data_IF_802082117914
#
_entry.id   IF_802082117914
#
_cell.length_a   1.000
_cell.length_b   1.000
_cell.length_c   1.000
_cell.angle_alpha   90.00
_cell.angle_beta   90.00
_cell.angle_gamma   90.00
#
_symmetry.space_group_name_H-M   'P 1'
#
loop_
_entity.id
_entity.type
_entity.pdbx_description
1 polymer ?
2 non-polymer ?
3 non-polymer ?
4 non-polymer ?
5 non-polymer ?
6 water ?
#
# COMPACT_ATOMS: atom_id res chain seq x y z
N UNK A 11 -23.76 -10.48 3.47
CA UNK A 11 -23.89 -11.39 4.61
C UNK A 11 -23.52 -12.81 4.18
N UNK A 12 -23.91 -13.17 2.96
CA UNK A 12 -23.52 -14.47 2.41
C UNK A 12 -22.00 -14.57 2.28
N UNK A 13 -21.37 -13.46 1.89
CA UNK A 13 -19.93 -13.42 1.69
C UNK A 13 -19.20 -13.36 3.03
N UNK A 14 -19.74 -12.60 3.99
CA UNK A 14 -19.15 -12.52 5.32
C UNK A 14 -19.17 -13.87 6.02
N UNK A 15 -20.20 -14.69 5.79
CA UNK A 15 -20.27 -15.97 6.48
C UNK A 15 -19.20 -16.94 5.99
N UNK A 16 -19.03 -17.03 4.67
CA UNK A 16 -17.94 -17.83 4.14
C UNK A 16 -16.60 -17.31 4.63
N UNK A 17 -16.42 -15.98 4.59
CA UNK A 17 -15.13 -15.41 4.95
C UNK A 17 -14.79 -15.73 6.40
N UNK A 18 -15.73 -15.49 7.31
CA UNK A 18 -15.48 -15.72 8.72
C UNK A 18 -15.23 -17.20 9.03
N UNK A 19 -15.90 -18.10 8.31
CA UNK A 19 -15.74 -19.53 8.61
C UNK A 19 -14.35 -20.04 8.19
N UNK A 20 -13.81 -19.54 7.08
CA UNK A 20 -12.63 -20.14 6.46
C UNK A 20 -11.41 -20.15 7.38
N UNK A 21 -10.53 -21.14 7.16
CA UNK A 21 -9.22 -21.11 7.78
C UNK A 21 -8.31 -20.23 6.94
N UNK A 22 -7.36 -19.57 7.59
CA UNK A 22 -6.52 -18.58 6.93
C UNK A 22 -5.15 -19.21 6.74
N UNK A 23 -4.79 -19.59 5.50
CA UNK A 23 -3.50 -20.25 5.26
C UNK A 23 -2.35 -19.35 5.70
N UNK A 24 -1.19 -19.98 5.90
CA UNK A 24 -0.05 -19.23 6.42
C UNK A 24 0.40 -18.15 5.42
N UNK A 25 1.25 -17.27 5.91
CA UNK A 25 1.84 -16.25 5.05
C UNK A 25 2.60 -16.89 3.89
N UNK A 26 3.29 -18.00 4.17
CA UNK A 26 4.04 -18.71 3.13
C UNK A 26 3.12 -19.28 2.05
N UNK A 27 2.04 -19.97 2.46
CA UNK A 27 1.14 -20.56 1.47
C UNK A 27 0.46 -19.51 0.59
N UNK A 28 0.24 -18.30 1.14
CA UNK A 28 -0.38 -17.20 0.42
C UNK A 28 0.63 -16.37 -0.38
N UNK A 29 1.93 -16.52 -0.07
CA UNK A 29 3.02 -15.85 -0.78
C UNK A 29 3.07 -14.36 -0.50
N UNK A 30 2.39 -13.88 0.54
CA UNK A 30 2.36 -12.42 0.77
C UNK A 30 3.68 -11.89 1.30
N UNK A 31 4.68 -12.73 1.53
CA UNK A 31 5.94 -12.11 1.96
C UNK A 31 6.84 -11.71 0.79
N UNK A 32 6.46 -12.04 -0.45
CA UNK A 32 7.31 -11.80 -1.63
C UNK A 32 7.03 -10.45 -2.25
N UNK A 33 8.10 -9.69 -2.50
CA UNK A 33 7.95 -8.46 -3.26
C UNK A 33 7.35 -8.69 -4.63
N UNK A 34 7.48 -9.90 -5.18
CA UNK A 34 7.00 -10.25 -6.52
C UNK A 34 5.59 -10.81 -6.51
N UNK A 35 4.94 -10.80 -5.36
CA UNK A 35 3.55 -11.22 -5.24
C UNK A 35 2.67 -10.63 -6.35
N UNK A 36 1.67 -11.40 -6.76
CA UNK A 36 0.67 -10.96 -7.72
C UNK A 36 -0.68 -11.50 -7.32
N UNK A 37 -1.74 -10.81 -7.74
CA UNK A 37 -3.09 -11.10 -7.29
C UNK A 37 -4.02 -11.59 -8.39
N UNK A 38 -3.52 -11.70 -9.63
CA UNK A 38 -4.39 -11.96 -10.77
C UNK A 38 -5.23 -13.22 -10.61
N UNK A 39 -4.72 -14.25 -9.92
CA UNK A 39 -5.40 -15.53 -9.82
C UNK A 39 -6.29 -15.65 -8.60
N UNK A 40 -6.31 -14.64 -7.74
CA UNK A 40 -7.07 -14.69 -6.51
C UNK A 40 -8.48 -14.16 -6.75
N UNK A 41 -9.46 -14.81 -6.14
CA UNK A 41 -10.81 -14.26 -6.09
C UNK A 41 -10.88 -13.18 -5.00
N UNK A 42 -11.98 -12.44 -4.99
CA UNK A 42 -12.17 -11.43 -3.95
C UNK A 42 -12.03 -12.04 -2.56
N UNK A 43 -12.51 -13.28 -2.39
CA UNK A 43 -12.50 -13.88 -1.07
C UNK A 43 -11.08 -14.23 -0.65
N UNK A 44 -10.25 -14.59 -1.61
CA UNK A 44 -8.86 -14.93 -1.31
C UNK A 44 -8.03 -13.70 -0.96
N UNK A 45 -8.25 -12.57 -1.64
CA UNK A 45 -7.55 -11.36 -1.20
C UNK A 45 -7.97 -11.03 0.22
N UNK A 46 -9.26 -11.23 0.54
CA UNK A 46 -9.74 -11.04 1.91
C UNK A 46 -8.96 -11.89 2.92
N UNK A 47 -8.73 -13.15 2.58
CA UNK A 47 -7.97 -14.04 3.47
C UNK A 47 -6.55 -13.57 3.61
N UNK A 48 -5.92 -13.23 2.48
CA UNK A 48 -4.58 -12.64 2.51
C UNK A 48 -4.54 -11.45 3.45
N UNK A 49 -5.60 -10.65 3.45
CA UNK A 49 -5.62 -9.44 4.27
C UNK A 49 -5.66 -9.80 5.75
N UNK A 50 -6.49 -10.77 6.13
CA UNK A 50 -6.49 -11.21 7.52
C UNK A 50 -5.11 -11.73 7.92
N UNK A 51 -4.44 -12.44 7.03
CA UNK A 51 -3.14 -12.98 7.38
C UNK A 51 -2.15 -11.87 7.63
N UNK A 52 -2.24 -10.78 6.85
CA UNK A 52 -1.39 -9.62 7.07
C UNK A 52 -1.57 -9.06 8.49
N UNK A 53 -2.84 -8.87 8.90
CA UNK A 53 -3.11 -8.39 10.25
C UNK A 53 -2.62 -9.40 11.27
N UNK A 54 -2.98 -10.67 11.04
CA UNK A 54 -2.65 -11.73 11.99
C UNK A 54 -1.14 -11.88 12.14
N UNK A 55 -0.40 -11.87 11.05
CA UNK A 55 1.04 -12.12 11.16
C UNK A 55 1.85 -10.87 11.49
N UNK A 56 1.27 -9.68 11.46
CA UNK A 56 1.87 -8.54 12.13
C UNK A 56 1.45 -8.49 13.60
N UNK A 57 0.72 -9.51 14.06
CA UNK A 57 0.23 -9.63 15.44
C UNK A 57 -0.55 -8.38 15.85
N UNK A 58 -1.31 -7.85 14.89
CA UNK A 58 -2.21 -6.75 15.18
C UNK A 58 -3.51 -7.26 15.79
N UNK A 59 -3.86 -8.52 15.50
CA UNK A 59 -5.08 -9.10 16.04
C UNK A 59 -4.98 -9.25 17.55
N UNK A 60 -3.93 -9.91 18.04
CA UNK A 60 -3.86 -10.09 19.49
C UNK A 60 -3.51 -8.79 20.20
N UNK A 61 -2.54 -8.03 19.70
CA UNK A 61 -2.06 -6.85 20.41
C UNK A 61 -3.14 -5.77 20.58
N UNK A 62 -4.20 -5.83 19.79
CA UNK A 62 -5.27 -4.84 19.87
C UNK A 62 -6.62 -5.51 19.90
N UNK A 63 -6.64 -6.80 20.25
CA UNK A 63 -7.87 -7.49 20.65
C UNK A 63 -8.95 -7.40 19.57
N UNK A 64 -8.56 -7.57 18.30
CA UNK A 64 -9.54 -7.54 17.24
C UNK A 64 -10.37 -8.81 17.27
N UNK A 65 -11.67 -8.65 17.07
CA UNK A 65 -12.55 -9.78 17.01
C UNK A 65 -12.72 -10.21 15.56
N UNK A 66 -12.80 -11.52 15.35
CA UNK A 66 -12.61 -12.07 14.01
C UNK A 66 -13.69 -11.58 13.04
N UNK A 67 -14.96 -11.64 13.44
CA UNK A 67 -16.03 -11.21 12.53
C UNK A 67 -16.02 -9.71 12.29
N UNK A 68 -15.45 -8.94 13.23
CA UNK A 68 -15.32 -7.50 13.00
C UNK A 68 -14.23 -7.23 11.95
N UNK A 69 -13.02 -7.74 12.17
CA UNK A 69 -11.97 -7.65 11.15
C UNK A 69 -12.49 -8.10 9.79
N UNK A 70 -13.10 -9.29 9.73
CA UNK A 70 -13.70 -9.79 8.49
C UNK A 70 -14.65 -8.78 7.89
N UNK A 71 -15.58 -8.28 8.71
CA UNK A 71 -16.56 -7.33 8.21
C UNK A 71 -15.88 -6.03 7.78
N UNK A 72 -14.84 -5.62 8.52
CA UNK A 72 -14.13 -4.40 8.15
C UNK A 72 -13.45 -4.52 6.79
N UNK A 73 -12.83 -5.67 6.51
CA UNK A 73 -12.20 -5.87 5.20
C UNK A 73 -13.24 -5.80 4.09
N UNK A 74 -14.40 -6.42 4.31
CA UNK A 74 -15.41 -6.45 3.24
C UNK A 74 -16.06 -5.09 3.04
N UNK A 75 -16.11 -4.26 4.09
CA UNK A 75 -16.56 -2.90 3.91
C UNK A 75 -15.57 -2.12 3.05
N UNK A 76 -14.29 -2.23 3.37
CA UNK A 76 -13.26 -1.54 2.60
C UNK A 76 -13.32 -1.97 1.13
N UNK A 77 -13.35 -3.28 0.89
CA UNK A 77 -13.40 -3.79 -0.48
C UNK A 77 -14.63 -3.28 -1.22
N UNK A 78 -15.80 -3.37 -0.60
CA UNK A 78 -17.04 -2.91 -1.23
C UNK A 78 -16.96 -1.43 -1.65
N UNK A 79 -16.28 -0.59 -0.88
CA UNK A 79 -16.25 0.84 -1.18
C UNK A 79 -15.16 1.23 -2.16
N UNK A 80 -14.47 0.26 -2.76
CA UNK A 80 -13.75 0.52 -4.01
C UNK A 80 -14.67 0.18 -5.16
N UNK A 81 -14.45 0.82 -6.30
CA UNK A 81 -15.37 0.74 -7.41
C UNK A 81 -14.83 -0.22 -8.44
N UNK A 82 -15.57 -1.31 -8.67
CA UNK A 82 -15.14 -2.34 -9.61
C UNK A 82 -14.99 -1.78 -11.01
N UNK A 83 -15.74 -0.73 -11.32
CA UNK A 83 -15.79 -0.11 -12.63
C UNK A 83 -14.57 0.75 -12.97
N UNK A 84 -13.60 0.86 -12.07
CA UNK A 84 -12.40 1.66 -12.31
C UNK A 84 -11.26 0.71 -12.65
N UNK A 85 -10.58 0.95 -13.77
CA UNK A 85 -9.69 -0.08 -14.28
C UNK A 85 -8.43 -0.25 -13.42
N UNK A 86 -7.96 0.79 -12.73
CA UNK A 86 -6.77 0.56 -11.92
C UNK A 86 -6.93 0.96 -10.45
N UNK A 87 -7.47 2.15 -10.14
CA UNK A 87 -7.60 2.59 -8.74
C UNK A 87 -8.84 1.94 -8.11
N UNK A 88 -8.67 0.68 -7.70
CA UNK A 88 -9.78 -0.13 -7.16
C UNK A 88 -9.23 -0.98 -6.01
N UNK A 89 -10.05 -1.92 -5.54
CA UNK A 89 -9.66 -2.74 -4.40
C UNK A 89 -8.34 -3.47 -4.63
N UNK A 90 -8.11 -3.97 -5.85
CA UNK A 90 -6.90 -4.75 -6.09
C UNK A 90 -5.64 -3.90 -5.95
N UNK A 91 -5.68 -2.64 -6.45
CA UNK A 91 -4.54 -1.74 -6.25
C UNK A 91 -4.31 -1.47 -4.77
N UNK A 92 -5.40 -1.29 -4.01
CA UNK A 92 -5.27 -1.10 -2.56
C UNK A 92 -4.77 -2.37 -1.89
N UNK A 93 -5.33 -3.51 -2.28
CA UNK A 93 -4.90 -4.78 -1.69
C UNK A 93 -3.42 -5.02 -1.95
N UNK A 94 -2.97 -4.73 -3.18
CA UNK A 94 -1.55 -4.81 -3.55
C UNK A 94 -0.68 -3.81 -2.77
N UNK A 95 -1.16 -2.57 -2.55
CA UNK A 95 -0.39 -1.63 -1.74
C UNK A 95 -0.16 -2.15 -0.33
N UNK A 96 -1.18 -2.77 0.26
CA UNK A 96 -1.03 -3.36 1.58
C UNK A 96 -0.11 -4.60 1.54
N UNK A 97 -0.19 -5.40 0.48
CA UNK A 97 0.72 -6.55 0.40
C UNK A 97 2.18 -6.10 0.37
N UNK A 98 2.48 -5.01 -0.35
CA UNK A 98 3.86 -4.52 -0.39
C UNK A 98 4.29 -3.91 0.95
N UNK A 99 3.36 -3.28 1.67
CA UNK A 99 3.66 -2.81 3.03
C UNK A 99 3.98 -4.00 3.92
N UNK A 100 3.14 -5.02 3.89
CA UNK A 100 3.48 -6.26 4.57
C UNK A 100 4.87 -6.76 4.18
N UNK A 101 5.13 -6.90 2.88
CA UNK A 101 6.42 -7.43 2.46
C UNK A 101 7.57 -6.56 2.95
N UNK A 102 7.44 -5.23 2.80
CA UNK A 102 8.50 -4.33 3.25
C UNK A 102 8.69 -4.38 4.75
N UNK A 103 7.64 -4.68 5.50
CA UNK A 103 7.80 -4.76 6.95
C UNK A 103 8.52 -6.05 7.33
N UNK A 104 8.09 -7.17 6.74
CA UNK A 104 8.69 -8.48 6.97
C UNK A 104 9.99 -8.65 6.20
N UNK A 105 9.87 -9.04 4.93
CA UNK A 105 11.05 -9.35 4.12
C UNK A 105 12.00 -8.17 4.03
N UNK A 106 11.46 -6.96 3.86
CA UNK A 106 12.29 -5.77 3.90
C UNK A 106 12.79 -5.39 5.27
N UNK A 107 12.34 -6.11 6.31
CA UNK A 107 12.74 -5.91 7.71
C UNK A 107 12.67 -4.43 8.09
N UNK A 108 11.47 -3.87 7.96
CA UNK A 108 11.21 -2.52 8.43
C UNK A 108 10.39 -2.54 9.71
N UNK A 109 9.66 -3.61 9.97
CA UNK A 109 8.87 -3.83 11.18
C UNK A 109 9.58 -3.38 12.45
N UNK A 110 10.88 -3.71 12.57
CA UNK A 110 11.61 -3.47 13.81
C UNK A 110 11.90 -2.00 14.03
N UNK A 111 11.83 -1.19 12.98
CA UNK A 111 12.15 0.22 13.08
C UNK A 111 10.96 1.06 13.49
N UNK A 112 9.77 0.47 13.55
CA UNK A 112 8.54 1.19 13.81
C UNK A 112 7.88 0.65 15.07
N UNK A 113 6.89 1.39 15.57
CA UNK A 113 6.11 0.92 16.71
C UNK A 113 4.83 0.25 16.23
N UNK A 114 4.18 -0.43 17.18
CA UNK A 114 2.97 -1.19 16.88
C UNK A 114 1.89 -0.30 16.30
N UNK A 115 1.73 0.90 16.85
CA UNK A 115 0.66 1.78 16.37
C UNK A 115 0.97 2.32 14.99
N UNK A 116 2.25 2.59 14.71
CA UNK A 116 2.65 2.98 13.36
C UNK A 116 2.34 1.87 12.36
N UNK A 117 2.63 0.62 12.72
CA UNK A 117 2.41 -0.51 11.82
C UNK A 117 0.92 -0.77 11.61
N UNK A 118 0.14 -0.80 12.69
CA UNK A 118 -1.31 -0.84 12.58
C UNK A 118 -1.85 0.25 11.65
N UNK A 119 -1.36 1.49 11.84
CA UNK A 119 -1.82 2.60 11.00
C UNK A 119 -1.40 2.43 9.54
N UNK A 120 -0.16 1.98 9.29
CA UNK A 120 0.30 1.86 7.90
C UNK A 120 -0.54 0.85 7.14
N UNK A 121 -0.87 -0.27 7.79
CA UNK A 121 -1.61 -1.32 7.12
C UNK A 121 -3.03 -0.87 6.87
N UNK A 122 -3.66 -0.23 7.86
CA UNK A 122 -5.00 0.30 7.64
C UNK A 122 -4.95 1.35 6.56
N UNK A 123 -3.92 2.19 6.58
CA UNK A 123 -3.87 3.26 5.60
C UNK A 123 -3.66 2.71 4.20
N UNK A 124 -2.71 1.77 4.04
CA UNK A 124 -2.47 1.17 2.72
C UNK A 124 -3.76 0.63 2.13
N UNK A 125 -4.53 -0.10 2.94
CA UNK A 125 -5.77 -0.71 2.46
C UNK A 125 -6.84 0.33 2.16
N UNK A 126 -6.82 1.46 2.90
CA UNK A 126 -7.88 2.45 2.79
C UNK A 126 -7.54 3.62 1.88
N UNK A 127 -6.26 3.78 1.50
CA UNK A 127 -5.73 5.05 1.01
C UNK A 127 -6.38 5.55 -0.28
N UNK A 128 -7.14 4.73 -1.02
CA UNK A 128 -7.81 5.20 -2.22
C UNK A 128 -9.32 4.92 -2.20
N UNK A 129 -9.90 4.66 -1.03
CA UNK A 129 -11.33 4.33 -0.93
C UNK A 129 -12.18 5.25 -1.79
N UNK A 130 -12.99 4.64 -2.67
CA UNK A 130 -14.01 5.34 -3.44
C UNK A 130 -13.42 6.21 -4.54
N UNK A 131 -12.21 5.86 -5.00
CA UNK A 131 -11.67 6.43 -6.23
C UNK A 131 -12.57 6.11 -7.42
N UNK A 132 -12.82 7.10 -8.28
CA UNK A 132 -13.67 6.89 -9.44
C UNK A 132 -12.93 7.04 -10.76
N UNK A 133 -11.61 7.07 -10.74
CA UNK A 133 -10.88 7.16 -12.00
C UNK A 133 -10.31 8.56 -12.19
N UNK A 134 -9.04 8.61 -12.65
CA UNK A 134 -8.34 9.88 -12.86
C UNK A 134 -9.18 10.85 -13.70
N UNK A 135 -9.80 10.35 -14.78
CA UNK A 135 -10.60 11.23 -15.63
C UNK A 135 -12.01 11.42 -15.11
N UNK A 136 -12.22 11.30 -13.80
CA UNK A 136 -13.54 11.62 -13.24
C UNK A 136 -13.40 12.50 -12.01
N UNK A 153 -5.12 18.68 -2.75
CA UNK A 153 -5.05 17.33 -2.14
C UNK A 153 -6.46 16.88 -1.78
N UNK A 154 -7.38 17.30 -2.64
CA UNK A 154 -8.81 17.11 -2.43
C UNK A 154 -9.18 15.63 -2.29
N UNK A 155 -8.62 14.78 -3.15
CA UNK A 155 -9.07 13.40 -3.21
C UNK A 155 -8.64 12.61 -1.97
N UNK A 156 -7.40 12.83 -1.53
CA UNK A 156 -6.91 12.10 -0.38
C UNK A 156 -7.69 12.44 0.89
N UNK A 157 -8.14 13.68 1.05
CA UNK A 157 -9.00 13.98 2.18
C UNK A 157 -10.29 13.20 2.07
N UNK A 158 -10.82 13.06 0.86
CA UNK A 158 -11.99 12.20 0.70
C UNK A 158 -11.66 10.74 1.01
N UNK A 159 -10.50 10.24 0.55
CA UNK A 159 -10.14 8.85 0.85
C UNK A 159 -10.04 8.62 2.35
N UNK A 160 -9.41 9.56 3.07
CA UNK A 160 -9.37 9.42 4.52
C UNK A 160 -10.78 9.46 5.11
N UNK A 161 -11.65 10.30 4.55
CA UNK A 161 -13.02 10.41 5.07
C UNK A 161 -13.73 9.08 5.03
N UNK A 162 -13.78 8.46 3.85
CA UNK A 162 -14.24 7.09 3.69
C UNK A 162 -13.62 6.17 4.74
N UNK A 163 -12.29 6.21 4.85
CA UNK A 163 -11.59 5.31 5.77
C UNK A 163 -12.19 5.39 7.15
N UNK A 164 -12.22 6.61 7.71
CA UNK A 164 -12.73 6.82 9.07
C UNK A 164 -14.18 6.41 9.17
N UNK A 165 -15.00 6.80 8.19
CA UNK A 165 -16.40 6.43 8.21
C UNK A 165 -16.55 4.93 8.44
N UNK A 166 -15.90 4.11 7.58
CA UNK A 166 -15.94 2.65 7.72
C UNK A 166 -15.40 2.21 9.08
N UNK A 167 -14.32 2.83 9.54
CA UNK A 167 -13.74 2.44 10.83
C UNK A 167 -14.72 2.62 11.98
N UNK A 168 -15.65 3.59 11.87
CA UNK A 168 -16.63 3.88 12.91
C UNK A 168 -17.94 3.13 12.74
N UNK A 169 -18.18 2.51 11.58
CA UNK A 169 -19.43 1.77 11.39
C UNK A 169 -19.52 0.64 12.41
N UNK A 170 -20.65 0.46 13.08
CA UNK A 170 -20.72 -0.62 14.09
C UNK A 170 -20.60 -1.97 13.40
N UNK A 171 -19.88 -2.88 14.05
CA UNK A 171 -19.51 -4.13 13.45
C UNK A 171 -18.15 -4.13 12.79
N UNK A 172 -17.67 -2.96 12.34
CA UNK A 172 -16.39 -2.87 11.63
C UNK A 172 -15.29 -2.27 12.48
N UNK A 173 -15.50 -2.10 13.79
CA UNK A 173 -14.69 -1.18 14.56
C UNK A 173 -13.43 -1.86 15.09
N UNK A 174 -12.46 -2.04 14.19
CA UNK A 174 -11.29 -2.84 14.53
C UNK A 174 -10.34 -2.14 15.48
N UNK A 175 -10.58 -0.87 15.82
CA UNK A 175 -9.73 -0.17 16.78
C UNK A 175 -10.34 -0.05 18.17
N UNK A 176 -11.53 -0.64 18.36
CA UNK A 176 -12.25 -0.55 19.62
C UNK A 176 -11.43 -1.03 20.82
N UNK A 177 -10.46 -1.90 20.61
CA UNK A 177 -9.64 -2.39 21.68
C UNK A 177 -8.46 -1.51 22.04
N UNK A 178 -8.36 -0.36 21.40
CA UNK A 178 -7.28 0.58 21.65
C UNK A 178 -7.76 1.59 22.69
N UNK A 179 -6.86 2.00 23.58
CA UNK A 179 -7.20 3.06 24.51
C UNK A 179 -7.44 4.37 23.75
N UNK A 180 -8.10 5.32 24.41
CA UNK A 180 -8.40 6.59 23.73
C UNK A 180 -7.12 7.25 23.23
N UNK A 181 -6.05 7.20 24.04
CA UNK A 181 -4.78 7.77 23.59
C UNK A 181 -4.18 7.00 22.43
N UNK A 182 -4.22 5.66 22.48
CA UNK A 182 -3.79 4.86 21.32
C UNK A 182 -4.65 5.18 20.11
N UNK A 183 -5.95 5.28 20.31
CA UNK A 183 -6.86 5.57 19.21
C UNK A 183 -6.55 6.91 18.57
N UNK A 184 -6.28 7.93 19.38
CA UNK A 184 -5.98 9.25 18.85
C UNK A 184 -4.66 9.25 18.10
N UNK A 185 -3.62 8.61 18.66
CA UNK A 185 -2.36 8.50 17.94
C UNK A 185 -2.53 7.77 16.62
N UNK A 186 -3.25 6.65 16.63
CA UNK A 186 -3.37 5.84 15.42
C UNK A 186 -4.14 6.59 14.34
N UNK A 187 -5.22 7.28 14.72
CA UNK A 187 -5.98 8.03 13.73
C UNK A 187 -5.15 9.14 13.09
N UNK A 188 -4.29 9.78 13.86
CA UNK A 188 -3.49 10.85 13.29
C UNK A 188 -2.56 10.31 12.21
N UNK A 189 -1.86 9.19 12.52
CA UNK A 189 -0.94 8.56 11.59
C UNK A 189 -1.66 8.07 10.35
N UNK A 190 -2.83 7.44 10.53
CA UNK A 190 -3.59 6.98 9.38
C UNK A 190 -3.85 8.15 8.43
N UNK A 191 -4.33 9.26 8.98
CA UNK A 191 -4.67 10.41 8.14
C UNK A 191 -3.42 10.97 7.44
N UNK A 192 -2.32 11.14 8.19
CA UNK A 192 -1.07 11.57 7.56
C UNK A 192 -0.63 10.60 6.46
N UNK A 193 -0.80 9.31 6.69
CA UNK A 193 -0.33 8.33 5.72
C UNK A 193 -1.15 8.39 4.45
N UNK A 194 -2.46 8.58 4.57
CA UNK A 194 -3.27 8.62 3.36
C UNK A 194 -3.02 9.91 2.60
N UNK A 195 -2.92 11.03 3.33
CA UNK A 195 -2.61 12.29 2.66
C UNK A 195 -1.29 12.18 1.94
N UNK A 196 -0.33 11.43 2.50
CA UNK A 196 0.99 11.35 1.90
C UNK A 196 0.95 10.74 0.49
N UNK A 197 -0.10 9.97 0.15
CA UNK A 197 -0.23 9.31 -1.15
C UNK A 197 -0.64 10.29 -2.27
N UNK A 198 -0.75 11.58 -1.96
CA UNK A 198 -0.81 12.63 -2.98
C UNK A 198 0.59 12.82 -3.54
N UNK A 199 0.77 12.50 -4.81
CA UNK A 199 2.12 12.57 -5.38
C UNK A 199 2.70 13.98 -5.32
N UNK A 200 1.83 15.00 -5.36
CA UNK A 200 2.29 16.37 -5.18
C UNK A 200 2.94 16.57 -3.82
N UNK A 201 2.33 16.00 -2.76
CA UNK A 201 2.97 16.00 -1.44
C UNK A 201 4.28 15.20 -1.44
N UNK A 202 4.33 14.13 -2.22
CA UNK A 202 5.57 13.34 -2.24
C UNK A 202 6.71 14.09 -2.93
N UNK A 203 6.43 14.77 -4.03
CA UNK A 203 7.48 15.51 -4.72
C UNK A 203 7.90 16.73 -3.92
N UNK A 204 6.98 17.30 -3.14
CA UNK A 204 7.34 18.45 -2.31
C UNK A 204 8.28 18.06 -1.18
N UNK A 205 8.16 16.83 -0.66
CA UNK A 205 8.82 16.46 0.59
C UNK A 205 10.04 15.58 0.41
N UNK A 206 10.24 14.98 -0.77
CA UNK A 206 11.26 13.97 -0.94
C UNK A 206 12.66 14.56 -1.01
N UNK A 207 12.78 15.81 -1.46
CA UNK A 207 14.07 16.48 -1.40
C UNK A 207 14.71 16.38 -0.02
N UNK A 208 13.95 16.77 1.02
CA UNK A 208 14.42 16.61 2.39
C UNK A 208 14.78 15.16 2.71
N UNK A 209 13.97 14.20 2.27
CA UNK A 209 14.26 12.80 2.58
C UNK A 209 15.55 12.32 1.93
N UNK A 210 15.63 12.44 0.61
CA UNK A 210 16.87 12.12 -0.11
C UNK A 210 18.04 12.87 0.50
N UNK A 211 17.82 14.14 0.85
CA UNK A 211 18.80 14.98 1.50
C UNK A 211 19.42 14.30 2.73
N UNK A 212 18.60 13.85 3.69
CA UNK A 212 19.16 13.25 4.91
C UNK A 212 19.83 11.90 4.65
N UNK A 213 19.46 11.21 3.58
CA UNK A 213 20.06 9.89 3.30
C UNK A 213 21.46 10.05 2.74
N UNK A 214 21.67 11.07 1.91
CA UNK A 214 22.97 11.26 1.25
C UNK A 214 24.03 11.75 2.23
N UNK A 215 23.63 12.37 3.34
CA UNK A 215 24.57 12.87 4.33
C UNK A 215 24.67 11.98 5.56
N UNK A 216 24.09 10.78 5.50
CA UNK A 216 24.07 9.86 6.64
C UNK A 216 23.57 10.54 7.92
N UNK A 217 22.66 11.49 7.78
CA UNK A 217 22.05 12.14 8.93
C UNK A 217 20.71 11.54 9.32
N UNK A 218 20.19 10.58 8.54
CA UNK A 218 18.83 10.09 8.73
C UNK A 218 18.70 9.35 10.06
N UNK A 219 17.65 9.68 10.80
CA UNK A 219 17.49 9.17 12.16
C UNK A 219 16.01 9.05 12.47
N UNK A 220 15.53 7.80 12.57
CA UNK A 220 14.11 7.56 12.81
C UNK A 220 13.65 8.07 14.17
N UNK A 221 14.58 8.29 15.09
CA UNK A 221 14.21 8.73 16.43
C UNK A 221 13.80 10.20 16.47
N UNK A 222 14.10 10.98 15.44
CA UNK A 222 13.50 12.32 15.33
C UNK A 222 12.03 12.17 14.93
N UNK A 223 11.09 12.77 15.67
CA UNK A 223 9.68 12.65 15.29
C UNK A 223 9.34 13.26 13.96
N UNK A 224 10.12 14.21 13.48
CA UNK A 224 9.83 14.75 12.16
C UNK A 224 10.30 13.80 11.07
N UNK A 225 11.45 13.16 11.25
CA UNK A 225 11.97 12.24 10.24
C UNK A 225 11.22 10.92 10.26
N UNK A 226 10.70 10.53 11.42
CA UNK A 226 9.83 9.36 11.50
C UNK A 226 8.57 9.57 10.65
N UNK A 227 7.86 10.67 10.90
CA UNK A 227 6.70 10.97 10.09
C UNK A 227 7.06 11.07 8.60
N UNK A 228 8.25 11.62 8.28
CA UNK A 228 8.65 11.78 6.88
C UNK A 228 8.87 10.42 6.22
N UNK A 229 9.58 9.54 6.91
CA UNK A 229 9.81 8.19 6.39
C UNK A 229 8.50 7.47 6.15
N UNK A 230 7.55 7.58 7.10
CA UNK A 230 6.26 6.90 6.97
C UNK A 230 5.57 7.33 5.70
N UNK A 231 5.61 8.62 5.37
CA UNK A 231 5.06 9.13 4.12
C UNK A 231 5.74 8.49 2.93
N UNK A 232 7.07 8.44 2.95
CA UNK A 232 7.82 7.90 1.82
C UNK A 232 7.58 6.41 1.65
N UNK A 233 7.46 5.67 2.77
CA UNK A 233 7.11 4.25 2.67
C UNK A 233 5.72 4.06 2.08
N UNK A 234 4.76 4.90 2.48
CA UNK A 234 3.43 4.84 1.86
C UNK A 234 3.53 5.03 0.36
N UNK A 235 4.34 6.01 -0.10
CA UNK A 235 4.41 6.25 -1.53
C UNK A 235 5.12 5.10 -2.25
N UNK A 236 6.13 4.50 -1.62
CA UNK A 236 6.82 3.37 -2.24
C UNK A 236 5.90 2.16 -2.38
N UNK A 237 5.05 1.92 -1.39
CA UNK A 237 4.07 0.85 -1.54
C UNK A 237 3.03 1.18 -2.59
N UNK A 238 2.49 2.40 -2.53
CA UNK A 238 1.50 2.89 -3.49
C UNK A 238 1.95 2.67 -4.93
N UNK A 239 3.25 2.90 -5.21
CA UNK A 239 3.76 2.88 -6.58
C UNK A 239 4.29 1.53 -7.02
N UNK A 240 4.18 0.49 -6.19
CA UNK A 240 5.11 -0.61 -6.30
C UNK A 240 4.81 -1.59 -7.44
N UNK A 241 3.68 -1.44 -8.14
CA UNK A 241 3.46 -2.24 -9.35
C UNK A 241 4.58 -2.06 -10.36
N UNK A 242 5.25 -0.91 -10.32
CA UNK A 242 6.35 -0.60 -11.23
C UNK A 242 7.58 -1.44 -10.93
N UNK A 243 7.61 -2.13 -9.80
CA UNK A 243 8.76 -2.92 -9.44
C UNK A 243 8.56 -4.40 -9.72
N UNK A 244 7.37 -4.81 -10.12
CA UNK A 244 7.02 -6.23 -10.21
C UNK A 244 7.79 -6.93 -11.34
N UNK A 245 7.75 -8.26 -11.40
CA UNK A 245 8.33 -8.95 -12.56
C UNK A 245 7.65 -8.52 -13.86
N UNK A 246 8.43 -8.36 -14.91
CA UNK A 246 7.97 -7.79 -16.18
C UNK A 246 6.59 -8.27 -16.64
N UNK A 247 6.26 -9.57 -16.62
CA UNK A 247 4.92 -9.95 -17.12
C UNK A 247 3.78 -9.44 -16.26
N UNK A 248 3.98 -9.40 -14.94
CA UNK A 248 2.98 -8.83 -14.03
C UNK A 248 2.90 -7.31 -14.24
N UNK A 249 4.05 -6.66 -14.21
CA UNK A 249 4.10 -5.21 -14.33
C UNK A 249 3.47 -4.73 -15.64
N UNK A 250 3.70 -5.45 -16.75
CA UNK A 250 3.13 -5.07 -18.03
C UNK A 250 1.61 -5.20 -18.03
N UNK A 251 1.09 -6.17 -17.29
CA UNK A 251 -0.37 -6.27 -17.19
C UNK A 251 -0.95 -5.14 -16.36
N UNK A 252 -0.29 -4.79 -15.25
CA UNK A 252 -0.70 -3.61 -14.48
C UNK A 252 -0.69 -2.39 -15.37
N UNK A 253 0.39 -2.19 -16.13
CA UNK A 253 0.45 -1.08 -17.07
C UNK A 253 -0.77 -1.01 -17.98
N UNK A 254 -1.30 -2.16 -18.40
CA UNK A 254 -2.49 -2.10 -19.26
C UNK A 254 -3.69 -1.54 -18.52
N UNK A 255 -3.84 -1.86 -17.23
CA UNK A 255 -4.92 -1.29 -16.44
C UNK A 255 -4.77 0.21 -16.31
N UNK A 256 -3.53 0.67 -16.10
CA UNK A 256 -3.26 2.10 -15.99
C UNK A 256 -3.63 2.80 -17.28
N UNK A 257 -3.08 2.31 -18.40
CA UNK A 257 -3.42 2.86 -19.72
C UNK A 257 -4.94 2.86 -19.94
N UNK A 258 -5.60 1.75 -19.58
CA UNK A 258 -7.06 1.72 -19.69
C UNK A 258 -7.72 2.84 -18.90
N UNK A 259 -7.35 3.01 -17.62
CA UNK A 259 -8.01 4.03 -16.79
C UNK A 259 -7.73 5.43 -17.31
N UNK A 260 -6.47 5.71 -17.67
CA UNK A 260 -6.10 7.07 -18.07
C UNK A 260 -6.69 7.43 -19.43
N UNK A 261 -6.57 6.53 -20.41
CA UNK A 261 -7.07 6.82 -21.76
C UNK A 261 -8.57 6.59 -21.84
N UNK A 262 -8.97 5.31 -21.89
CA UNK A 262 -10.34 4.89 -22.13
C UNK A 262 -11.28 5.17 -20.95
N UNK A 263 -10.95 6.15 -20.09
CA UNK A 263 -11.85 6.66 -19.05
C UNK A 263 -12.75 5.57 -18.48
N UNK A 264 -12.17 4.40 -18.20
CA UNK A 264 -12.91 3.24 -17.74
C UNK A 264 -12.15 2.42 -16.72
N UNK A 285 2.05 2.87 -28.48
CA UNK A 285 3.28 3.26 -29.20
C UNK A 285 4.12 4.18 -28.35
N UNK A 286 3.38 4.98 -27.58
CA UNK A 286 3.85 6.06 -26.71
C UNK A 286 4.07 5.58 -25.28
N UNK A 287 3.54 4.41 -24.94
CA UNK A 287 3.60 3.94 -23.55
C UNK A 287 5.03 3.69 -23.08
N UNK A 288 5.91 3.01 -23.82
CA UNK A 288 7.22 2.70 -23.25
C UNK A 288 8.02 3.91 -22.80
N UNK A 289 7.89 5.03 -23.51
CA UNK A 289 8.60 6.25 -23.15
C UNK A 289 7.93 6.93 -21.96
N UNK A 290 6.60 6.93 -21.91
CA UNK A 290 5.94 7.36 -20.68
C UNK A 290 6.40 6.52 -19.49
N UNK A 291 6.50 5.21 -19.68
CA UNK A 291 6.91 4.34 -18.58
C UNK A 291 8.32 4.69 -18.10
N UNK A 292 9.24 4.92 -19.05
CA UNK A 292 10.59 5.35 -18.69
C UNK A 292 10.57 6.74 -18.07
N UNK A 293 9.75 7.65 -18.59
CA UNK A 293 9.66 8.97 -17.99
C UNK A 293 9.12 8.94 -16.57
N UNK A 294 8.10 8.10 -16.33
CA UNK A 294 7.54 7.94 -14.99
C UNK A 294 8.56 7.30 -14.05
N UNK A 295 9.27 6.27 -14.51
CA UNK A 295 10.23 5.60 -13.64
C UNK A 295 11.33 6.57 -13.20
N UNK A 296 11.90 7.33 -14.15
CA UNK A 296 12.97 8.30 -13.84
C UNK A 296 12.46 9.45 -12.97
N UNK A 297 11.31 10.02 -13.32
CA UNK A 297 10.88 11.21 -12.62
C UNK A 297 10.34 10.93 -11.21
N UNK A 298 9.83 9.72 -10.95
CA UNK A 298 9.01 9.50 -9.74
C UNK A 298 9.53 8.34 -8.90
N UNK A 299 9.99 7.28 -9.54
CA UNK A 299 10.12 6.00 -8.85
C UNK A 299 11.52 5.69 -8.38
N UNK A 300 12.51 5.80 -9.26
CA UNK A 300 13.84 5.21 -9.00
C UNK A 300 14.47 5.78 -7.73
N UNK A 301 14.52 7.10 -7.59
CA UNK A 301 15.20 7.68 -6.43
C UNK A 301 14.58 7.19 -5.13
N UNK A 302 13.24 7.14 -5.08
CA UNK A 302 12.55 6.65 -3.89
C UNK A 302 12.99 5.23 -3.54
N UNK A 303 12.97 4.33 -4.51
CA UNK A 303 13.39 2.97 -4.20
C UNK A 303 14.89 2.90 -3.88
N UNK A 304 15.68 3.82 -4.43
CA UNK A 304 17.10 3.93 -4.05
C UNK A 304 17.23 4.38 -2.60
N UNK A 305 16.52 5.44 -2.23
CA UNK A 305 16.59 5.94 -0.85
C UNK A 305 16.16 4.87 0.12
N UNK A 306 15.01 4.25 -0.13
CA UNK A 306 14.50 3.18 0.72
C UNK A 306 15.48 2.03 0.84
N UNK A 307 16.31 1.76 -0.18
CA UNK A 307 17.27 0.66 -0.05
C UNK A 307 18.36 1.00 0.97
N UNK A 308 18.69 2.28 1.11
CA UNK A 308 19.64 2.70 2.14
C UNK A 308 19.06 2.52 3.54
N UNK A 309 17.77 2.79 3.72
CA UNK A 309 17.21 2.63 5.06
C UNK A 309 17.12 1.16 5.42
N UNK A 310 16.88 0.30 4.44
CA UNK A 310 16.89 -1.14 4.69
C UNK A 310 17.29 -1.84 3.41
N UNK A 311 18.48 -2.43 3.42
CA UNK A 311 19.00 -3.10 2.24
C UNK A 311 18.16 -4.29 1.82
N UNK A 312 17.24 -4.74 2.67
CA UNK A 312 16.40 -5.85 2.24
C UNK A 312 15.19 -5.40 1.41
N UNK A 313 15.01 -4.10 1.21
CA UNK A 313 14.05 -3.59 0.23
C UNK A 313 14.63 -3.53 -1.18
N UNK A 314 15.86 -4.00 -1.36
CA UNK A 314 16.51 -3.93 -2.66
C UNK A 314 15.72 -4.58 -3.79
N UNK A 315 15.00 -5.69 -3.60
CA UNK A 315 14.21 -6.23 -4.73
C UNK A 315 13.25 -5.22 -5.36
N UNK A 316 12.74 -4.26 -4.60
CA UNK A 316 11.90 -3.23 -5.22
C UNK A 316 12.73 -2.37 -6.16
N UNK A 317 13.93 -1.99 -5.73
CA UNK A 317 14.83 -1.25 -6.60
C UNK A 317 15.27 -2.12 -7.78
N UNK A 318 15.67 -3.36 -7.48
CA UNK A 318 16.06 -4.29 -8.52
C UNK A 318 14.95 -4.45 -9.57
N UNK A 319 13.72 -4.68 -9.11
CA UNK A 319 12.63 -4.90 -10.04
C UNK A 319 12.31 -3.65 -10.83
N UNK A 320 12.43 -2.49 -10.18
CA UNK A 320 12.20 -1.24 -10.88
C UNK A 320 13.22 -1.07 -11.99
N UNK A 321 14.46 -1.46 -11.71
CA UNK A 321 15.56 -1.27 -12.65
C UNK A 321 15.40 -2.17 -13.86
N UNK A 322 15.04 -3.43 -13.63
CA UNK A 322 14.80 -4.35 -14.73
C UNK A 322 13.70 -3.83 -15.62
N UNK A 323 12.63 -3.32 -15.04
CA UNK A 323 11.54 -2.80 -15.86
C UNK A 323 11.97 -1.59 -16.66
N UNK A 324 12.83 -0.73 -16.09
CA UNK A 324 13.20 0.45 -16.85
C UNK A 324 13.95 0.06 -18.12
N UNK A 325 14.89 -0.88 -17.99
CA UNK A 325 15.66 -1.32 -19.15
C UNK A 325 14.76 -1.99 -20.18
N UNK A 326 13.83 -2.84 -19.73
CA UNK A 326 12.92 -3.50 -20.66
C UNK A 326 12.03 -2.48 -21.37
N UNK A 327 11.52 -1.48 -20.65
CA UNK A 327 10.76 -0.42 -21.30
C UNK A 327 11.62 0.40 -22.23
N UNK A 328 12.81 0.79 -21.77
CA UNK A 328 13.75 1.52 -22.62
C UNK A 328 13.98 0.81 -23.95
N UNK A 329 14.24 -0.51 -23.88
CA UNK A 329 14.45 -1.30 -25.09
C UNK A 329 13.30 -1.14 -26.07
N UNK A 330 12.05 -1.33 -25.59
CA UNK A 330 10.88 -1.13 -26.43
C UNK A 330 10.81 0.31 -26.96
N UNK A 331 11.15 1.30 -26.13
CA UNK A 331 11.03 2.69 -26.54
C UNK A 331 11.85 2.98 -27.80
N UNK A 332 13.00 2.32 -27.94
CA UNK A 332 13.87 2.43 -29.11
C UNK A 332 13.33 1.69 -30.33
N UNK A 333 12.13 1.11 -30.24
CA UNK A 333 11.44 0.49 -31.38
C UNK A 333 12.24 -0.65 -31.98
#
# INVERSE_FOLDING_TARGET
>A
SYHASAAEEETRELQSLAAAVVPSAQTLKITDFSFSDFELSDLETALCTIRMFTDLNLVQNFQMKHEVLCRWILSVKKNYRKNVAYHNWRHAFNTAQCMFAALKAGKIQNKLTDLEILALLIAALSHDLDHRGVNNSYIQRSEHPLAQLYCHSIMEHHHFDQCLMILNSPGNQILSGLSIEEYKTTLKIIKQAILATDLALYIKRRGEFFELIRKNQFNLEDPHQKELFLAMLMTACDLSAITKPWPIQQRIAELVATEFFDQGDRERKELNIEPTDLMNREKKNKIPSMQVGFIDAICLQLYEALTHVSEDCFPLLDGCRKNRQKWQALAEQQEKMLINGESGQAKRN
#
